data_IF_085094213294
#
_entry.id   IF_085094213294
#
_cell.length_a   1.000
_cell.length_b   1.000
_cell.length_c   1.000
_cell.angle_alpha   90.00
_cell.angle_beta   90.00
_cell.angle_gamma   90.00
#
_symmetry.space_group_name_H-M   'P 1'
#
loop_
_entity.id
_entity.type
_entity.pdbx_description
1 polymer ?
#
# COMPACT_ATOMS: atom_id res chain seq x y z
N UNK A 1 -11.42 -11.74 -11.43
CA UNK A 1 -10.58 -11.36 -10.34
C UNK A 1 -11.01 -10.43 -9.44
N UNK A 2 -10.81 -10.84 -8.14
CA UNK A 2 -11.43 -10.55 -6.86
C UNK A 2 -10.93 -9.30 -6.67
N UNK A 3 -11.78 -8.43 -6.43
CA UNK A 3 -11.49 -7.18 -6.38
C UNK A 3 -11.85 -6.67 -4.49
N UNK A 4 -11.82 -5.38 -3.76
CA UNK A 4 -12.02 -5.16 -2.89
C UNK A 4 -11.70 -3.48 -2.79
N UNK A 5 -12.75 -2.24 -2.65
CA UNK A 5 -12.55 -1.04 -2.42
C UNK A 5 -12.57 -1.11 -1.07
N UNK A 6 -11.39 0.00 -0.79
CA UNK A 6 -11.07 0.40 0.69
C UNK A 6 -11.53 1.98 1.16
N UNK A 7 -12.44 2.45 1.86
CA UNK A 7 -12.25 3.78 2.45
C UNK A 7 -11.41 4.18 2.66
N UNK A 8 -10.76 5.11 2.04
CA UNK A 8 -8.97 5.75 2.69
C UNK A 8 -8.72 6.22 4.81
N UNK A 9 -10.30 6.45 5.39
CA UNK A 9 -9.63 6.48 6.33
C UNK A 9 -9.75 5.41 7.12
N UNK A 10 -10.04 4.24 6.43
CA UNK A 10 -9.74 3.01 7.45
C UNK A 10 -8.73 2.44 6.99
N UNK A 11 -7.70 3.32 5.99
CA UNK A 11 -6.39 2.64 6.21
C UNK A 11 -5.30 3.14 7.06
N UNK A 12 -5.29 2.30 8.34
CA UNK A 12 -4.49 3.42 9.53
C UNK A 12 -3.26 3.08 9.03
N UNK A 13 -2.38 4.11 9.06
CA UNK A 13 -0.70 4.05 8.71
C UNK A 13 -0.04 4.23 10.27
N UNK A 14 0.88 3.10 10.60
CA UNK A 14 1.61 3.05 12.12
C UNK A 14 2.37 4.71 12.03
N UNK A 15 1.64 5.58 13.36
CA UNK A 15 2.62 6.99 13.45
C UNK A 15 4.26 7.27 12.90
N UNK A 16 5.32 5.84 13.53
CA UNK A 16 6.44 5.77 13.78
C UNK A 16 7.02 5.22 12.28
N UNK A 17 5.89 4.66 11.10
CA UNK A 17 6.24 4.31 9.75
C UNK A 17 6.00 5.77 8.81
N UNK A 18 5.08 6.56 9.33
CA UNK A 18 4.52 7.74 8.78
C UNK A 18 6.25 8.36 9.20
N UNK A 19 6.63 8.85 10.32
CA UNK A 19 7.22 9.50 10.63
C UNK A 19 8.70 8.86 10.37
N UNK A 20 9.26 7.42 10.03
CA UNK A 20 10.60 7.43 9.42
C UNK A 20 10.42 7.55 8.03
N UNK A 21 8.98 7.47 7.41
CA UNK A 21 9.03 7.52 5.93
C UNK A 21 9.36 9.69 5.12
N UNK A 22 8.70 10.59 6.56
CA UNK A 22 9.19 11.53 6.45
C UNK A 22 10.52 12.16 6.91
N UNK A 23 11.16 11.62 7.34
CA UNK A 23 12.41 11.77 7.49
C UNK A 23 12.63 12.28 9.27
N UNK A 24 11.21 11.73 10.05
CA UNK A 24 11.68 12.16 11.48
C UNK A 24 11.59 10.57 12.66
N UNK A 25 12.33 9.91 11.92
CA UNK A 25 12.52 8.28 12.23
C UNK A 25 13.12 8.51 13.37
N UNK A 26 13.81 9.57 13.82
CA UNK A 26 14.55 9.11 15.67
C UNK A 26 13.74 10.94 16.51
N UNK A 27 12.97 11.36 15.89
CA UNK A 27 11.88 12.12 16.69
C UNK A 27 11.06 11.49 17.16
N UNK A 28 10.83 11.89 18.63
CA UNK A 28 9.56 11.81 19.15
C UNK A 28 7.73 12.14 18.79
N UNK A 29 7.99 13.20 18.45
CA UNK A 29 6.75 13.76 17.49
C UNK A 29 7.42 14.62 16.25
N UNK A 30 6.55 14.87 15.16
CA UNK A 30 6.81 15.65 14.19
C UNK A 30 6.82 16.60 14.56
N UNK A 31 8.07 17.85 14.16
CA UNK A 31 8.36 19.27 14.55
C UNK A 31 7.11 20.12 14.78
N UNK A 32 6.45 20.79 15.56
CA UNK A 32 5.60 21.89 15.51
C UNK A 32 5.24 22.11 13.75
N UNK A 33 6.25 22.98 13.00
CA UNK A 33 6.12 23.65 12.16
C UNK A 33 5.89 22.50 10.63
N UNK A 34 6.25 21.45 10.72
CA UNK A 34 5.79 20.49 10.16
C UNK A 34 4.24 19.55 10.15
N UNK A 35 3.91 19.67 11.52
CA UNK A 35 2.89 19.34 11.92
C UNK A 35 1.52 19.59 11.14
N UNK A 36 1.26 20.76 10.88
CA UNK A 36 -0.01 21.41 9.99
C UNK A 36 0.44 21.13 9.10
N UNK A 37 1.51 20.64 7.72
CA UNK A 37 1.74 20.35 6.63
C UNK A 37 1.20 18.99 6.60
N UNK A 38 1.90 18.21 7.54
CA UNK A 38 1.61 16.57 7.63
C UNK A 38 0.66 16.43 7.54
N UNK A 39 -0.49 16.85 8.55
CA UNK A 39 -2.15 17.13 8.55
C UNK A 39 -2.73 17.07 7.31
N UNK A 40 -2.44 18.70 6.54
CA UNK A 40 -2.99 19.07 5.75
C UNK A 40 -2.61 17.93 4.24
N UNK A 41 -1.63 17.48 4.30
CA UNK A 41 -1.18 16.68 2.76
C UNK A 41 -1.97 15.06 3.39
N UNK A 42 -2.50 14.80 4.48
CA UNK A 42 -3.01 13.44 5.00
C UNK A 42 -4.23 14.10 4.57
N UNK A 43 -5.12 15.09 4.54
CA UNK A 43 -6.45 15.49 4.67
C UNK A 43 -6.61 15.28 2.77
N UNK A 44 -5.85 16.49 2.32
CA UNK A 44 -5.39 16.03 0.63
C UNK A 44 -5.68 14.99 0.21
N UNK A 45 -4.75 13.80 0.69
CA UNK A 45 -4.63 12.75 0.22
C UNK A 45 -6.25 12.03 0.14
N UNK A 46 -6.58 12.29 1.71
CA UNK A 46 -8.37 10.91 1.49
C UNK A 46 -9.13 12.05 0.85
N UNK A 47 -8.99 12.92 0.21
CA UNK A 47 -10.19 13.49 -0.88
C UNK A 47 -10.19 12.91 -2.24
N UNK A 48 -8.72 12.57 -2.50
CA UNK A 48 -8.50 12.21 -4.04
C UNK A 48 -8.07 10.72 -3.67
N UNK A 49 -7.96 9.88 -2.97
CA UNK A 49 -7.55 8.33 -2.76
C UNK A 49 -8.87 7.61 -3.24
N UNK A 50 -8.52 6.78 -4.14
CA UNK A 50 -9.52 5.56 -4.38
C UNK A 50 -8.93 4.36 -4.27
N UNK A 51 -8.25 4.33 -2.90
CA UNK A 51 -7.59 2.52 -2.89
C UNK A 51 -9.09 1.48 -3.23
N UNK A 52 -7.91 0.90 -4.05
CA UNK A 52 -8.62 -0.65 -4.76
C UNK A 52 -7.16 -1.67 -4.69
N UNK A 53 -7.72 -2.71 -4.39
CA UNK A 53 -6.94 -3.93 -4.21
C UNK A 53 -7.69 -5.36 -5.07
N UNK A 54 -6.56 -5.49 -5.73
CA UNK A 54 -6.90 -7.01 -6.70
C UNK A 54 -6.26 -8.20 -6.40
N UNK A 55 -6.74 -9.33 -6.02
CA UNK A 55 -5.72 -10.33 -6.04
C UNK A 55 -6.35 -11.61 -7.22
N UNK A 56 -4.95 -12.39 -7.15
CA UNK A 56 -5.06 -13.99 -8.32
C UNK A 56 -4.49 -14.58 -7.58
N UNK A 57 -5.02 -15.76 -7.47
CA UNK A 57 -4.52 -17.50 -7.22
C UNK A 57 -4.14 -17.90 -8.02
N UNK A 58 -2.65 -18.73 -8.13
CA UNK A 58 -2.24 -19.48 -9.12
C UNK A 58 -2.04 -20.89 -8.63
N UNK A 59 -2.26 -22.08 -8.70
CA UNK A 59 -2.00 -23.42 -8.61
C UNK A 59 -0.86 -23.35 -8.94
N UNK A 60 0.18 -23.47 -8.22
CA UNK A 60 1.90 -23.96 -8.59
C UNK A 60 2.39 -25.08 -8.85
N UNK A 61 1.37 -26.38 -7.72
CA UNK A 61 2.12 -28.13 -7.68
C UNK A 61 3.73 -27.46 -7.14
N UNK A 62 4.13 -26.67 -6.27
CA UNK A 62 5.31 -26.70 -5.55
C UNK A 62 6.02 -26.25 -6.57
N UNK A 63 6.08 -25.95 -7.96
CA UNK A 63 7.02 -25.08 -8.12
C UNK A 63 6.89 -23.68 -8.21
N UNK A 64 8.10 -22.88 -8.71
CA UNK A 64 7.86 -20.88 -8.48
C UNK A 64 7.70 -20.50 -10.31
N UNK A 65 7.25 -21.24 -11.03
CA UNK A 65 7.05 -20.87 -12.10
C UNK A 65 5.26 -20.93 -12.42
N UNK A 66 4.66 -19.72 -12.68
CA UNK A 66 3.29 -19.88 -13.35
C UNK A 66 3.24 -18.66 -14.29
N UNK A 67 2.09 -18.32 -15.48
CA UNK A 67 1.81 -17.61 -16.12
C UNK A 67 2.94 -17.13 -17.05
N UNK A 68 3.63 -17.98 -17.51
CA UNK A 68 5.22 -17.38 -17.85
C UNK A 68 6.26 -16.56 -17.40
N UNK A 69 5.79 -16.42 -15.98
CA UNK A 69 6.58 -16.09 -14.88
C UNK A 69 7.37 -17.11 -14.18
N UNK A 70 8.46 -16.88 -14.04
CA UNK A 70 9.56 -17.69 -13.50
C UNK A 70 10.26 -17.23 -11.62
N UNK A 71 10.43 -17.58 -11.03
CA UNK A 71 10.44 -17.00 -9.94
C UNK A 71 11.80 -17.45 -9.11
N UNK A 72 13.05 -16.38 -9.43
CA UNK A 72 14.16 -17.33 -9.45
C UNK A 72 15.18 -17.40 -7.85
N UNK A 73 14.33 -16.31 -7.61
CA UNK A 73 15.12 -15.70 -6.16
C UNK A 73 15.42 -16.46 -4.52
N UNK A 74 16.74 -16.50 -4.00
CA UNK A 74 16.82 -17.41 -3.07
C UNK A 74 15.49 -17.15 -2.09
N UNK A 75 15.70 -15.73 -1.73
CA UNK A 75 14.50 -15.53 -0.82
C UNK A 75 13.02 -16.47 -0.95
N UNK A 76 12.36 -16.23 -2.62
CA UNK A 76 11.13 -16.82 -3.19
C UNK A 76 11.76 -18.40 -2.71
N UNK A 77 12.53 -19.06 -3.00
CA UNK A 77 13.01 -20.36 -2.96
C UNK A 77 13.06 -20.77 -1.78
N UNK A 78 13.39 -20.20 -0.61
CA UNK A 78 13.00 -20.71 0.78
C UNK A 78 11.55 -20.47 1.30
N UNK A 79 10.79 -19.51 0.85
CA UNK A 79 9.59 -18.84 1.74
C UNK A 79 8.54 -19.97 0.61
N UNK A 80 8.52 -19.63 -0.45
CA UNK A 80 7.51 -20.04 -1.63
C UNK A 80 7.47 -21.67 -2.33
N UNK A 81 8.44 -21.90 -2.25
CA UNK A 81 8.78 -23.09 -2.97
C UNK A 81 7.72 -24.49 -1.92
N UNK A 82 7.12 -25.43 -2.72
CA UNK A 82 6.34 -25.95 -2.04
C UNK A 82 5.01 -25.98 -1.68
N UNK A 83 4.84 -24.45 -2.29
CA UNK A 83 3.43 -23.81 -2.01
C UNK A 83 2.33 -24.70 -2.93
N UNK A 84 1.24 -24.95 -2.27
CA UNK A 84 -0.02 -25.43 -3.02
C UNK A 84 -0.37 -24.06 -4.41
N UNK A 85 -0.32 -22.78 -3.77
CA UNK A 85 -1.06 -21.59 -4.08
C UNK A 85 -0.17 -20.86 -3.89
N UNK A 86 0.04 -19.85 -5.36
CA UNK A 86 0.62 -18.46 -5.11
C UNK A 86 -0.30 -17.55 -5.08
N UNK A 87 -0.63 -16.51 -4.11
CA UNK A 87 -1.14 -15.56 -4.42
C UNK A 87 -0.79 -13.91 -5.27
N UNK A 88 -1.40 -13.56 -6.15
CA UNK A 88 -0.44 -12.49 -6.47
C UNK A 88 -1.86 -11.31 -6.31
N UNK A 89 -1.11 -10.07 -5.68
CA UNK A 89 -1.72 -9.32 -5.55
C UNK A 89 -1.57 -7.27 -6.37
N UNK A 90 -2.31 -6.62 -6.56
CA UNK A 90 -2.14 -5.39 -7.13
C UNK A 90 -3.30 -4.31 -6.05
N UNK A 91 -2.54 -3.46 -6.07
CA UNK A 91 -2.68 -2.48 -5.00
C UNK A 91 -2.75 -1.05 -5.92
N UNK A 92 -3.90 -0.05 -5.77
CA UNK A 92 -3.59 1.48 -6.02
C UNK A 92 -4.39 2.25 -5.45
N UNK A 93 -3.96 3.64 -5.49
CA UNK A 93 -4.60 4.47 -4.95
C UNK A 93 -5.26 5.42 -5.95
N UNK A 94 -5.20 5.09 -7.03
CA UNK A 94 -6.16 5.83 -8.16
C UNK A 94 -5.07 7.06 -8.36
N UNK A 95 -5.07 7.22 -9.59
CA UNK A 95 -4.43 8.48 -10.82
C UNK A 95 -4.62 9.48 -10.16
N UNK A 96 -5.91 10.03 -9.89
CA UNK A 96 -6.06 11.46 -9.18
C UNK A 96 -5.05 11.44 -7.68
N UNK A 97 -4.29 11.06 -7.25
CA UNK A 97 -3.35 11.10 -6.24
C UNK A 97 -1.99 11.82 -6.67
N UNK A 98 -2.12 10.93 -8.08
CA UNK A 98 -0.50 11.58 -8.83
C UNK A 98 -0.72 12.94 -9.55
N UNK A 99 -2.14 13.23 -10.19
CA UNK A 99 -2.15 14.68 -10.46
C UNK A 99 -2.32 15.92 -9.49
N UNK A 100 -2.77 15.29 -8.02
CA UNK A 100 -2.81 16.38 -6.81
C UNK A 100 -1.26 16.65 -6.45
N UNK A 101 -0.24 15.14 -6.32
CA UNK A 101 0.98 15.40 -5.89
C UNK A 101 1.56 16.90 -7.64
N UNK A 102 1.09 16.11 -8.47
CA UNK A 102 1.89 17.07 -9.83
C UNK A 102 1.51 18.67 -9.58
N UNK A 103 0.33 18.78 -8.95
CA UNK A 103 -0.65 19.96 -8.74
C UNK A 103 -0.03 20.96 -7.91
N UNK A 104 0.08 20.17 -6.56
CA UNK A 104 1.70 20.85 -5.39
C UNK A 104 2.27 21.87 -6.09
N UNK A 105 3.20 20.65 -7.00
CA UNK A 105 4.76 20.94 -7.29
C UNK A 105 4.15 21.98 -8.34
N UNK A 106 3.59 22.07 -9.52
CA UNK A 106 3.22 23.10 -10.52
C UNK A 106 2.91 24.65 -9.71
N UNK A 107 2.59 24.25 -8.86
CA UNK A 107 1.64 25.85 -7.79
C UNK A 107 3.20 26.38 -7.30
N UNK A 108 4.22 25.36 -7.00
CA UNK A 108 5.11 25.75 -5.90
C UNK A 108 5.18 25.31 -4.74
N UNK A 109 4.46 24.00 -4.44
CA UNK A 109 3.76 23.70 -2.78
C UNK A 109 4.56 22.69 -2.60
N UNK A 110 6.04 22.26 -2.74
CA UNK A 110 6.91 21.48 -2.95
C UNK A 110 6.48 20.72 -1.87
N UNK A 111 7.00 21.08 -0.01
CA UNK A 111 7.29 20.50 0.60
C UNK A 111 5.74 19.90 1.21
N UNK A 112 3.83 19.95 0.62
CA UNK A 112 2.75 19.55 0.18
C UNK A 112 2.83 18.15 -0.88
N UNK A 113 3.19 18.37 -1.58
CA UNK A 113 3.54 17.92 -2.48
C UNK A 113 4.39 16.42 -2.10
N UNK A 114 5.66 16.52 -1.85
CA UNK A 114 6.04 15.84 -1.08
C UNK A 114 5.41 15.01 -0.03
N UNK A 115 4.84 15.27 0.79
CA UNK A 115 4.29 14.90 2.09
C UNK A 115 3.47 14.16 1.56
N UNK A 116 2.27 14.89 0.69
CA UNK A 116 1.29 13.94 -0.13
C UNK A 116 1.86 12.63 -0.87
N UNK A 117 2.79 12.49 -1.80
CA UNK A 117 3.37 11.54 -2.41
C UNK A 117 4.27 10.34 -0.81
N UNK A 118 4.50 11.01 0.28
CA UNK A 118 5.36 10.18 1.19
C UNK A 118 4.03 9.16 1.47
N UNK A 119 3.07 10.10 2.31
CA UNK A 119 1.91 8.89 2.49
C UNK A 119 1.46 8.24 1.53
N UNK A 120 1.31 8.78 0.51
CA UNK A 120 0.15 8.13 -0.24
C UNK A 120 1.27 6.79 -0.75
N UNK A 121 2.50 6.65 -0.71
CA UNK A 121 3.68 5.59 -0.59
C UNK A 121 2.92 4.26 0.57
N UNK A 122 3.24 5.37 1.44
CA UNK A 122 2.53 4.27 2.70
C UNK A 122 1.54 3.61 2.89
N UNK A 123 0.26 4.49 3.07
CA UNK A 123 -1.28 3.88 2.36
C UNK A 123 -1.25 2.99 1.26
N UNK A 124 -0.74 3.09 0.20
CA UNK A 124 -0.72 1.73 -0.67
C UNK A 124 -0.11 0.96 -0.42
N UNK A 125 1.02 1.06 -0.04
CA UNK A 125 1.76 -0.14 1.01
C UNK A 125 1.21 -0.83 2.00
N UNK A 126 0.27 -0.16 2.84
CA UNK A 126 -0.50 -0.52 3.91
C UNK A 126 -1.42 -2.14 3.06
N UNK A 127 -0.93 -3.30 3.31
CA UNK A 127 -1.00 -4.69 3.20
C UNK A 127 -2.58 -4.89 3.23
N UNK A 128 -3.86 -5.44 2.60
CA UNK A 128 -4.91 -5.33 2.59
C UNK A 128 -4.93 -6.46 3.68
N UNK A 129 -5.84 -5.95 4.90
CA UNK A 129 -5.56 -6.84 6.33
C UNK A 129 -6.05 -8.50 5.92
N UNK A 130 -4.30 -8.99 6.09
CA UNK A 130 -4.31 -10.50 5.69
C UNK A 130 -5.61 -11.04 6.42
N UNK A 131 -5.83 -10.98 7.66
CA UNK A 131 -7.40 -11.39 8.20
C UNK A 131 -8.30 -11.64 7.49
N UNK A 132 -8.69 -9.95 6.91
CA UNK A 132 -9.99 -10.03 6.40
C UNK A 132 -10.24 -11.06 4.56
N UNK A 133 -9.12 -11.09 4.48
CA UNK A 133 -9.20 -11.81 2.98
C UNK A 133 -9.11 -13.39 3.73
N UNK A 134 -8.40 -13.85 4.42
CA UNK A 134 -8.15 -15.25 5.20
C UNK A 134 -9.93 -15.42 5.72
N UNK A 135 -10.49 -14.46 6.62
CA UNK A 135 -12.02 -14.88 6.74
C UNK A 135 -12.69 -15.15 6.06
N UNK A 136 -13.12 -14.95 4.73
CA UNK A 136 -13.66 -15.08 2.97
C UNK A 136 -13.41 -16.53 2.59
N UNK A 137 -12.26 -17.24 3.10
CA UNK A 137 -11.70 -18.51 2.46
C UNK A 137 -12.20 -19.27 3.43
N UNK A 138 -12.14 -19.23 4.67
CA UNK A 138 -12.86 -20.41 5.89
C UNK A 138 -13.89 -20.82 5.63
N UNK A 139 -14.85 -19.82 5.24
CA UNK A 139 -16.26 -20.70 4.52
C UNK A 139 -16.36 -21.45 3.83
N UNK A 140 -15.77 -21.88 3.15
CA UNK A 140 -15.77 -23.07 2.12
C UNK A 140 -15.15 -24.31 2.01
N UNK A 141 -15.52 -25.33 3.12
CA UNK A 141 -14.92 -26.78 2.58
C UNK A 141 -15.81 -27.42 3.68
N UNK A 142 -16.32 -28.66 3.10
CA UNK A 142 -17.52 -29.53 3.80
C UNK A 142 -17.25 -29.49 5.38
#
# INVERSE_FOLDING_TARGET
MPKVELNPEEIKIPDNVLKAKLGFGKAREIPEHFREYVMKAYEELLKVAEPVVLWKDFETKGSLSFNDIEITGDLAKKHLSGSKIITVFLATLGKEVDKKIEECFKKGNDLLGFFIDGIASEMGGVRPQKGRLRSENETISP
#
